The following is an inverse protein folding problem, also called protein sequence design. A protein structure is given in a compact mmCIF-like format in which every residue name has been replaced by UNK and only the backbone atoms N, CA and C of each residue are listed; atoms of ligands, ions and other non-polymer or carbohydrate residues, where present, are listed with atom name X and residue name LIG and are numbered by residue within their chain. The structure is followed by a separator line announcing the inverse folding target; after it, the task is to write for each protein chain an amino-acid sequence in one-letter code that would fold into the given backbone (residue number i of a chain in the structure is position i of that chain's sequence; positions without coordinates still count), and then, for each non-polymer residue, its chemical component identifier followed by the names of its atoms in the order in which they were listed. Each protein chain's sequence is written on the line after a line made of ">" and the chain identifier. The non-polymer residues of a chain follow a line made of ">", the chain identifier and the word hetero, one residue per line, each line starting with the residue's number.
data_IF_003164251124
#
_entry.id   IF_003164251124
#
_cell.length_a   1.000
_cell.length_b   1.000
_cell.length_c   1.000
_cell.angle_alpha   90.00
_cell.angle_beta   90.00
_cell.angle_gamma   90.00
#
_symmetry.space_group_name_H-M   'P 1'
#
loop_
_entity.id
_entity.type
_entity.pdbx_description
1 polymer ?
#
# COMPACT_ATOMS: atom_id res chain seq x y z
N UNK A 1 -13.09 -3.97 2.65
CA UNK A 1 -11.82 -4.08 3.44
C UNK A 1 -11.35 -3.10 4.72
N UNK A 2 -10.77 -1.66 4.43
CA UNK A 2 -10.04 -0.78 5.28
C UNK A 2 -11.47 -0.45 6.41
N UNK A 3 -12.52 -0.40 6.32
CA UNK A 3 -13.91 -0.56 6.69
C UNK A 3 -13.57 -1.19 8.71
N UNK A 4 -13.37 -2.53 8.03
CA UNK A 4 -13.26 -3.70 8.97
C UNK A 4 -11.92 -3.47 10.02
N UNK A 5 -10.58 -3.30 9.38
CA UNK A 5 -9.50 -3.24 9.76
C UNK A 5 -9.62 -1.70 11.04
N UNK A 6 -9.94 -0.28 10.22
CA UNK A 6 -10.54 0.99 10.88
C UNK A 6 -11.60 0.68 12.41
N UNK A 7 -13.02 0.11 12.38
CA UNK A 7 -13.74 -0.33 13.27
C UNK A 7 -13.17 -1.27 14.28
N UNK A 8 -12.16 -2.37 14.00
CA UNK A 8 -11.12 -2.54 14.98
C UNK A 8 -10.28 -2.15 15.86
N UNK A 9 -9.29 -1.23 15.41
CA UNK A 9 -9.03 -0.27 15.72
C UNK A 9 -9.61 0.92 16.81
N UNK A 10 -10.80 1.02 16.05
CA UNK A 10 -11.41 2.02 17.08
C UNK A 10 -11.99 1.30 18.56
N UNK A 11 -12.58 -0.33 18.15
CA UNK A 11 -13.01 -1.02 19.36
C UNK A 11 -11.84 -1.00 20.26
N UNK A 12 -10.57 -1.52 19.86
CA UNK A 12 -9.40 -1.38 20.73
C UNK A 12 -9.19 -0.12 21.42
N UNK A 13 -8.81 1.26 20.58
CA UNK A 13 -8.76 2.50 21.33
C UNK A 13 -10.05 2.67 22.09
N UNK A 14 -11.32 2.17 22.07
CA UNK A 14 -12.39 2.35 23.23
C UNK A 14 -12.56 1.42 24.20
N UNK A 15 -11.91 -0.14 24.69
CA UNK A 15 -11.13 -0.70 25.10
C UNK A 15 -10.28 0.05 25.88
N UNK A 16 -9.56 0.70 25.49
CA UNK A 16 -7.99 0.74 26.18
C UNK A 16 -8.70 2.56 27.20
N UNK A 17 -9.24 3.20 26.10
CA UNK A 17 -10.52 4.52 26.73
C UNK A 17 -11.15 3.90 28.21
N UNK A 18 -11.83 3.14 28.38
CA UNK A 18 -12.64 2.51 29.15
C UNK A 18 -11.15 2.28 30.65
N UNK A 19 -10.38 1.83 29.94
CA UNK A 19 -9.21 0.94 31.07
C UNK A 19 -8.19 2.35 31.34
N UNK A 20 -8.40 2.88 30.84
CA UNK A 20 -7.66 4.55 31.14
C UNK A 20 -8.75 4.99 32.18
N UNK A 21 -10.25 5.25 31.92
CA UNK A 21 -10.95 5.46 32.87
C UNK A 21 -10.77 4.73 34.45
N UNK A 22 -10.53 4.09 34.01
CA UNK A 22 -10.98 2.74 35.56
C UNK A 22 -8.96 3.16 36.66
N UNK A 23 -8.10 3.37 35.34
CA UNK A 23 -6.81 3.45 36.53
C UNK A 23 -6.68 4.96 36.87
N UNK A 24 -7.59 5.86 36.34
CA UNK A 24 -8.23 6.90 37.42
C UNK A 24 -8.92 7.10 38.30
N UNK A 25 -9.72 6.33 38.05
CA UNK A 25 -10.98 6.25 39.37
C UNK A 25 -10.29 5.54 40.31
N UNK A 26 -8.92 4.44 40.86
CA UNK A 26 -8.47 3.77 41.72
C UNK A 26 -7.50 4.66 42.01
N UNK A 27 -6.73 5.25 41.18
CA UNK A 27 -5.97 6.50 41.99
C UNK A 27 -6.64 7.67 42.92
N UNK A 28 -7.95 8.20 42.61
CA UNK A 28 -8.64 9.17 43.37
C UNK A 28 -9.06 8.43 44.57
N UNK A 29 -8.92 6.88 44.70
CA UNK A 29 -9.55 6.20 46.02
C UNK A 29 -8.09 6.19 46.75
N UNK A 30 -6.61 5.88 45.95
CA UNK A 30 -5.43 6.14 47.18
C UNK A 30 -5.47 7.73 47.51
N UNK A 31 -6.07 8.76 47.02
CA UNK A 31 -6.19 9.83 47.66
C UNK A 31 -7.29 10.59 48.44
N UNK A 32 -7.45 9.65 49.31
CA UNK A 32 -8.90 10.55 50.11
C UNK A 32 -8.54 11.75 50.87
N UNK A 33 -8.94 12.92 50.32
CA UNK A 33 -9.04 14.34 50.80
C UNK A 33 -10.42 13.32 51.99
N UNK A 34 -9.68 13.62 53.48
CA UNK A 34 -9.64 13.84 54.61
C UNK A 34 -11.19 14.64 55.03
N UNK A 35 -12.79 14.11 54.04
CA UNK A 35 -13.61 14.44 53.97
C UNK A 35 -15.44 13.93 54.03
N UNK A 36 -15.04 12.42 53.95
CA UNK A 36 -15.79 11.12 54.03
C UNK A 36 -16.03 10.17 55.33
N UNK A 37 -14.29 10.63 55.75
CA UNK A 37 -14.35 9.54 56.77
C UNK A 37 -14.22 9.50 57.78
N UNK A 38 -14.79 10.53 58.33
CA UNK A 38 -13.86 11.34 60.16
C UNK A 38 -15.62 11.18 61.01
N UNK A 39 -16.43 10.76 60.17
CA UNK A 39 -18.05 10.80 61.11
C UNK A 39 -18.39 9.39 61.29
N UNK A 40 -18.77 8.54 60.08
CA UNK A 40 -19.06 7.04 60.08
C UNK A 40 -17.83 6.20 60.24
N UNK A 41 -16.59 6.53 59.74
CA UNK A 41 -15.45 5.62 59.98
C UNK A 41 -14.76 5.86 61.92
N UNK A 42 -14.97 6.90 62.56
CA UNK A 42 -14.48 7.04 63.78
C UNK A 42 -15.91 6.42 64.66
N UNK A 43 -17.47 6.45 64.60
CA UNK A 43 -17.90 6.00 65.26
C UNK A 43 -17.66 4.43 65.03
N UNK A 44 -17.73 3.23 63.87
CA UNK A 44 -17.43 1.99 63.39
C UNK A 44 -16.27 1.76 64.12
N UNK A 45 -15.35 2.20 63.79
CA UNK A 45 -13.69 1.75 64.62
C UNK A 45 -13.82 2.33 66.51
N UNK A 46 -14.78 3.42 66.78
CA UNK A 46 -15.01 3.21 68.22
C UNK A 46 -16.08 1.77 68.76
N UNK A 47 -17.00 1.36 67.68
CA UNK A 47 -17.94 0.71 67.64
C UNK A 47 -16.68 -0.94 68.32
N UNK A 48 -15.94 -1.14 67.19
CA UNK A 48 -15.30 -2.63 67.24
C UNK A 48 -14.35 -2.22 68.21
N UNK A 49 -13.47 -1.14 68.70
CA UNK A 49 -12.46 -1.39 69.63
C UNK A 49 -13.55 -1.33 70.79
N UNK A 50 -14.38 -0.94 70.75
CA UNK A 50 -15.25 -1.36 72.40
C UNK A 50 -15.78 -2.64 72.53
N UNK A 51 -16.07 -3.49 71.76
CA UNK A 51 -16.66 -4.26 71.41
C UNK A 51 -15.24 -5.74 71.93
N UNK A 52 -14.02 -5.29 71.11
CA UNK A 52 -13.22 -6.22 71.55
C UNK A 52 -12.08 -5.91 72.90
N UNK A 53 -11.91 -4.60 73.75
CA UNK A 53 -11.34 -3.86 74.23
C UNK A 53 -11.86 -3.14 75.66
N UNK A 54 -12.41 -3.86 76.53
CA UNK A 54 -13.14 -3.41 78.06
C UNK A 54 -12.49 -2.81 78.57
N UNK A 55 -11.15 -1.57 78.36
CA UNK A 55 -10.44 -0.73 79.55
C UNK A 55 -10.13 -0.07 78.56
N UNK A 56 -9.85 1.40 79.32
CA UNK A 56 -10.15 3.07 78.86
C UNK A 56 -8.44 2.59 77.93
N UNK A 57 -7.30 2.11 78.55
CA UNK A 57 -6.29 1.64 78.12
C UNK A 57 -6.21 1.17 76.77
N UNK A 58 -6.85 -0.16 76.56
CA UNK A 58 -6.92 -0.97 75.86
C UNK A 58 -7.74 -0.57 74.50
N UNK A 59 -8.66 0.33 74.89
CA UNK A 59 -9.29 1.04 73.79
C UNK A 59 -8.91 1.63 72.67
N UNK A 60 -7.40 2.97 73.36
CA UNK A 60 -6.60 3.54 72.66
C UNK A 60 -5.90 2.41 71.88
N UNK A 61 -5.34 1.58 72.35
CA UNK A 61 -4.48 0.48 71.90
C UNK A 61 -5.44 -0.11 70.20
N UNK A 62 -6.39 -0.73 70.57
CA UNK A 62 -7.16 -1.05 69.74
C UNK A 62 -8.07 -0.34 68.90
N UNK A 63 -8.13 1.01 69.47
CA UNK A 63 -8.29 2.08 68.48
C UNK A 63 -6.93 2.14 66.74
N UNK A 64 -5.90 2.15 67.47
CA UNK A 64 -4.53 1.74 66.75
C UNK A 64 -4.44 0.90 65.96
N UNK A 65 -5.07 -0.21 66.52
CA UNK A 65 -5.08 -1.82 65.92
C UNK A 65 -5.75 -1.88 64.70
N UNK A 66 -7.39 -1.43 64.73
CA UNK A 66 -8.22 -1.50 63.82
C UNK A 66 -7.93 -0.27 63.06
N UNK A 67 -7.30 0.49 63.26
CA UNK A 67 -6.95 1.75 61.95
C UNK A 67 -5.87 1.17 61.32
N UNK A 68 -4.82 0.52 62.07
CA UNK A 68 -3.78 -0.15 60.99
C UNK A 68 -4.12 -1.47 60.01
N UNK A 69 -5.22 -2.43 60.69
CA UNK A 69 -5.94 -3.14 59.96
C UNK A 69 -6.55 -2.54 58.65
N UNK A 70 -7.30 -1.49 58.73
CA UNK A 70 -8.79 -1.25 57.59
C UNK A 70 -7.47 -0.71 56.59
N UNK A 71 -6.30 0.67 57.13
CA UNK A 71 -4.75 1.03 56.13
C UNK A 71 -4.62 -0.62 55.39
N UNK A 72 -4.46 -1.64 55.85
CA UNK A 72 -3.77 -2.62 55.69
C UNK A 72 -5.08 -3.47 54.58
N UNK A 73 -5.95 -3.55 54.72
CA UNK A 73 -7.05 -4.04 54.06
C UNK A 73 -7.55 -3.21 52.81
N UNK A 74 -7.17 -1.42 53.16
CA UNK A 74 -7.66 -0.70 52.02
C UNK A 74 -6.22 -0.24 50.75
N UNK A 75 -4.74 -0.95 51.34
CA UNK A 75 -3.60 -1.45 50.48
C UNK A 75 -4.03 -2.24 49.97
N UNK A 76 -4.41 -3.55 50.43
CA UNK A 76 -4.44 -4.93 49.53
C UNK A 76 -5.65 -4.79 48.72
N UNK A 77 -6.36 -4.13 48.62
CA UNK A 77 -7.85 -3.30 47.89
C UNK A 77 -7.17 -3.16 46.47
N UNK A 78 -6.12 -2.00 46.72
CA UNK A 78 -5.74 -1.56 45.87
C UNK A 78 -4.42 -2.16 44.97
N UNK A 79 -3.94 -2.83 45.54
CA UNK A 79 -3.02 -3.44 45.06
C UNK A 79 -3.52 -4.82 44.13
N UNK A 80 -4.80 -5.15 44.81
CA UNK A 80 -5.16 -6.36 43.61
C UNK A 80 -6.55 -5.72 42.71
N UNK A 81 -6.86 -4.51 42.95
CA UNK A 81 -7.43 -3.63 41.67
C UNK A 81 -6.54 -3.31 40.73
N UNK A 82 -4.97 -3.22 41.36
CA UNK A 82 -4.16 -2.63 39.88
C UNK A 82 -3.73 -3.82 40.08
N UNK A 83 -3.36 -4.97 40.09
CA UNK A 83 -3.36 -6.15 39.46
C UNK A 83 -4.40 -6.16 38.06
N UNK A 84 -5.71 -6.62 38.70
CA UNK A 84 -6.74 -6.78 37.84
C UNK A 84 -6.60 -5.78 36.36
N UNK A 85 -6.54 -4.73 36.55
CA UNK A 85 -6.46 -3.29 35.85
C UNK A 85 -5.14 -4.11 34.80
N UNK A 86 -3.81 -4.37 35.47
CA UNK A 86 -2.53 -5.46 34.48
C UNK A 86 -2.92 -5.86 33.86
N UNK A 87 -4.13 -7.21 34.11
CA UNK A 87 -4.42 -7.92 33.44
C UNK A 87 -5.42 -7.67 32.68
N UNK A 88 -6.34 -7.01 32.16
CA UNK A 88 -7.45 -6.35 31.30
C UNK A 88 -6.32 -5.94 30.50
N UNK A 89 -5.68 -5.26 31.05
CA UNK A 89 -4.57 -4.29 29.43
C UNK A 89 -3.60 -5.74 29.23
N UNK A 90 -3.13 -6.74 29.83
CA UNK A 90 -2.36 -7.57 29.06
C UNK A 90 -3.63 -8.41 27.98
N UNK A 91 -4.66 -8.65 28.49
CA UNK A 91 -5.72 -9.44 27.41
C UNK A 91 -6.02 -8.58 26.03
N UNK A 92 -6.27 -7.19 26.65
CA UNK A 92 -6.50 -6.07 25.10
C UNK A 92 -5.50 -6.27 24.61
N UNK A 93 -3.87 -5.99 25.08
CA UNK A 93 -2.52 -5.86 24.26
C UNK A 93 -2.08 -7.22 23.21
N UNK A 94 -2.71 -8.31 24.14
CA UNK A 94 -2.44 -9.47 23.01
C UNK A 94 -3.57 -9.96 22.12
N UNK A 95 -4.75 -9.48 22.34
CA UNK A 95 -5.69 -9.10 21.19
C UNK A 95 -5.15 -8.04 19.86
N UNK A 96 -4.48 -6.88 20.69
CA UNK A 96 -4.23 -5.83 19.61
C UNK A 96 -2.91 -6.74 18.90
N UNK A 97 -2.04 -7.43 19.55
CA UNK A 97 -1.10 -8.42 18.99
C UNK A 97 -1.80 -9.35 18.16
N UNK A 98 -2.30 -10.09 18.48
CA UNK A 98 -2.90 -10.89 17.30
C UNK A 98 -3.76 -10.14 16.33
N UNK A 99 -4.16 -9.23 16.27
CA UNK A 99 -4.27 -8.38 15.35
C UNK A 99 -3.44 -7.69 14.26
N UNK A 100 -2.44 -7.36 14.90
CA UNK A 100 -1.03 -6.62 14.00
C UNK A 100 -0.71 -7.69 13.28
N UNK A 101 -0.57 -9.15 14.14
CA UNK A 101 -0.23 -10.09 13.10
C UNK A 101 -0.75 -10.28 11.60
N UNK A 102 -2.18 -9.95 11.51
CA UNK A 102 -2.81 -10.22 10.33
C UNK A 102 -2.97 -9.08 9.28
N UNK A 103 -2.26 -7.92 9.74
CA UNK A 103 -2.23 -6.83 9.00
C UNK A 103 -0.67 -5.94 8.69
N UNK A 104 -0.81 -5.14 7.52
CA UNK A 104 -0.11 -4.64 7.28
C UNK A 104 0.27 -3.55 7.12
N UNK A 105 1.27 -2.36 6.45
CA UNK A 105 1.58 -0.85 6.24
C UNK A 105 1.67 -0.88 4.38
N UNK A 106 0.43 -0.55 3.93
CA UNK A 106 0.99 -0.07 2.25
C UNK A 106 2.05 0.83 1.88
N UNK A 107 3.18 0.29 1.74
CA UNK A 107 4.50 0.59 1.38
C UNK A 107 4.60 0.57 -0.18
N UNK A 108 5.95 1.28 -0.78
CA UNK A 108 6.29 1.18 -1.91
C UNK A 108 6.83 -0.46 -2.23
N UNK A 109 7.50 -0.52 -1.52
CA UNK A 109 8.01 -1.76 -1.05
C UNK A 109 7.57 -3.04 -0.83
N UNK A 110 5.94 -3.35 -0.48
CA UNK A 110 5.41 -4.39 -0.21
C UNK A 110 5.64 -5.63 -0.40
N UNK A 111 5.95 -6.47 -0.12
CA UNK A 111 6.30 -7.38 -0.90
C UNK A 111 5.16 -8.54 -0.29
N UNK A 112 4.99 -9.99 -0.26
CA UNK A 112 4.64 -11.07 -0.29
C UNK A 112 4.11 -11.38 1.14
N UNK A 113 4.91 -10.86 1.67
CA UNK A 113 5.17 -11.67 3.07
C UNK A 113 4.51 -10.25 4.29
N UNK A 114 4.44 -9.05 3.36
CA UNK A 114 3.90 -7.63 4.32
C UNK A 114 4.89 -7.24 5.36
N UNK A 115 4.33 -6.35 6.40
CA UNK A 115 5.45 -5.92 7.18
C UNK A 115 5.09 -5.63 8.48
N UNK A 116 4.20 -6.72 8.91
CA UNK A 116 3.21 -6.70 10.24
C UNK A 116 4.12 -7.08 11.55
N UNK A 117 5.50 -7.41 11.06
CA UNK A 117 6.23 -7.44 11.82
C UNK A 117 6.99 -6.01 12.72
N UNK A 118 6.92 -4.94 12.06
CA UNK A 118 7.04 -3.09 12.22
C UNK A 118 6.51 -3.03 13.49
N UNK A 119 4.90 -3.81 13.37
CA UNK A 119 3.85 -3.11 14.40
C UNK A 119 4.46 -4.03 15.66
N UNK A 120 4.34 -5.15 15.64
CA UNK A 120 4.94 -6.07 16.62
C UNK A 120 6.20 -5.20 17.72
N UNK A 121 7.24 -5.39 16.66
CA UNK A 121 8.23 -4.50 17.45
C UNK A 121 8.04 -3.70 17.81
N UNK A 122 6.81 -2.31 17.61
CA UNK A 122 6.88 -0.62 17.98
C UNK A 122 5.78 -1.36 19.11
N UNK A 123 4.54 -2.09 19.06
CA UNK A 123 4.31 -2.47 20.48
C UNK A 123 4.50 -2.98 21.65
N UNK A 124 5.56 -4.55 21.11
CA UNK A 124 6.49 -4.74 22.07
C UNK A 124 7.37 -3.85 22.95
N UNK A 125 7.86 -2.41 22.37
CA UNK A 125 8.76 -1.28 23.32
C UNK A 125 7.83 -0.36 24.11
N UNK A 126 6.44 -0.88 24.05
CA UNK A 126 5.62 -0.71 25.01
C UNK A 126 5.24 -1.33 26.20
N UNK A 127 5.17 -2.59 26.05
CA UNK A 127 5.37 -3.50 27.06
C UNK A 127 6.34 -2.85 28.37
N UNK A 128 7.54 -2.64 27.81
CA UNK A 128 9.14 -2.53 28.42
C UNK A 128 8.73 -0.75 29.40
N UNK A 129 7.41 -0.01 29.40
CA UNK A 129 7.33 0.84 30.11
C UNK A 129 7.14 0.92 31.47
N UNK A 130 7.52 1.46 32.62
CA UNK A 130 7.12 0.94 34.03
C UNK A 130 5.74 1.53 34.49
N UNK A 131 5.01 2.24 33.94
CA UNK A 131 3.39 2.22 34.59
C UNK A 131 2.83 2.26 33.51
N UNK A 132 1.77 1.74 33.91
CA UNK A 132 0.05 1.15 33.72
C UNK A 132 -0.38 2.42 32.54
N UNK A 133 -0.96 3.33 32.89
CA UNK A 133 -1.55 4.79 32.26
C UNK A 133 -0.74 4.76 31.36
N UNK A 134 0.82 4.75 31.84
CA UNK A 134 1.97 5.36 30.16
C UNK A 134 1.81 4.33 28.74
N UNK A 135 1.79 2.70 29.28
CA UNK A 135 1.41 1.76 28.26
C UNK A 135 -0.01 1.67 28.14
N UNK A 136 -0.95 1.73 28.50
CA UNK A 136 -2.46 2.29 28.12
C UNK A 136 -2.32 3.85 26.84
N UNK A 137 -1.91 4.59 27.54
CA UNK A 137 -1.45 5.63 26.04
C UNK A 137 -0.65 6.05 24.87
N UNK A 138 0.17 5.23 25.58
CA UNK A 138 1.22 4.58 23.88
C UNK A 138 0.54 3.97 22.79
N UNK A 139 -0.10 2.95 23.73
CA UNK A 139 -0.70 1.70 22.90
C UNK A 139 -2.25 2.53 22.24
N UNK A 140 -2.33 3.33 23.08
CA UNK A 140 -3.99 4.77 22.04
C UNK A 140 -2.98 5.49 20.93
N UNK A 141 -2.19 5.96 21.30
CA UNK A 141 -1.49 6.89 20.33
C UNK A 141 -1.15 5.98 19.36
N UNK A 142 -0.51 5.06 19.75
CA UNK A 142 -0.19 3.90 18.24
C UNK A 142 -1.00 3.68 17.51
N UNK A 143 -1.80 3.13 17.64
CA UNK A 143 -3.76 2.89 16.92
C UNK A 143 -4.18 4.31 16.99
N UNK A 144 -4.19 5.29 17.22
CA UNK A 144 -4.89 6.61 16.23
C UNK A 144 -3.93 6.98 15.57
N UNK A 145 -2.07 6.60 15.39
CA UNK A 145 -1.30 6.96 14.20
C UNK A 145 -1.49 5.83 13.54
N UNK A 146 -1.93 4.78 13.26
CA UNK A 146 -2.40 3.52 12.27
C UNK A 146 -3.23 3.75 11.61
N UNK A 147 -4.37 4.46 12.50
CA UNK A 147 -5.95 4.66 12.08
C UNK A 147 -5.37 5.73 10.37
N UNK A 148 -4.60 6.44 10.32
CA UNK A 148 -4.30 7.63 9.60
C UNK A 148 -3.11 7.04 8.24
N UNK A 149 -2.82 5.76 8.44
CA UNK A 149 -1.95 4.74 7.87
C UNK A 149 -2.73 3.89 6.83
N UNK A 150 -2.11 3.73 5.38
CA UNK A 150 -2.84 3.00 4.43
C UNK A 150 -2.87 1.40 5.15
N UNK A 151 -3.63 0.65 5.14
CA UNK A 151 -3.32 -0.27 5.78
C UNK A 151 -4.31 -1.51 4.84
N UNK A 152 -3.60 -3.14 4.94
CA UNK A 152 -4.34 -3.70 4.27
C UNK A 152 -4.01 -5.84 5.46
N UNK A 153 -5.02 -6.15 4.63
CA UNK A 153 -5.05 -7.75 5.62
C UNK A 153 -3.66 -8.31 4.60
N UNK A 154 -3.23 -8.84 5.53
CA UNK A 154 -2.41 -9.97 4.97
C UNK A 154 -2.31 -11.26 3.95
N UNK A 155 -3.88 -11.72 4.51
CA UNK A 155 -4.20 -12.24 3.54
C UNK A 155 -4.35 -11.77 2.11
N UNK A 156 -4.66 -10.66 1.75
CA UNK A 156 -5.10 -9.86 0.73
C UNK A 156 -3.90 -8.95 -0.11
N UNK A 157 -2.82 -9.05 0.40
CA UNK A 157 -1.54 -8.49 0.00
C UNK A 157 -1.42 -9.09 -1.31
N UNK A 158 -0.96 -10.70 -1.46
CA UNK A 158 -0.83 -11.10 -3.35
C UNK A 158 -1.89 -10.82 -3.76
N UNK A 159 -3.06 -10.83 -3.80
CA UNK A 159 -4.26 -10.22 -4.96
C UNK A 159 -4.35 -9.40 -5.16
N UNK A 160 -3.71 -8.55 -4.48
CA UNK A 160 -3.49 -6.58 -4.68
C UNK A 160 -2.24 -6.65 -5.42
N UNK A 161 -1.38 -7.09 -5.04
CA UNK A 161 0.11 -7.39 -5.65
C UNK A 161 -0.28 -7.74 -7.21
N UNK A 162 -0.83 -8.56 -7.35
CA UNK A 162 -1.07 -9.32 -8.43
C UNK A 162 -2.13 -8.49 -9.52
N UNK A 163 -3.21 -7.94 -8.85
CA UNK A 163 -3.84 -6.91 -9.37
C UNK A 163 -2.74 -5.54 -10.12
N UNK A 164 -2.16 -4.94 -9.26
CA UNK A 164 -1.23 -3.83 -9.67
C UNK A 164 -0.45 -4.13 -10.58
N UNK A 165 0.01 -5.56 -10.82
CA UNK A 165 0.98 -5.90 -12.57
C UNK A 165 0.10 -6.33 -13.29
N UNK A 166 -0.79 -6.59 -13.21
CA UNK A 166 -1.66 -6.71 -14.74
C UNK A 166 -2.25 -5.52 -15.12
N UNK A 167 -2.62 -4.85 -14.18
CA UNK A 167 -3.06 -3.22 -14.54
C UNK A 167 -1.86 -2.48 -15.30
N UNK A 168 -0.69 -2.87 -14.57
CA UNK A 168 0.24 -1.91 -15.02
C UNK A 168 0.87 -2.96 -16.66
N UNK A 169 0.69 -3.78 -16.36
CA UNK A 169 0.87 -4.58 -17.62
C UNK A 169 0.22 -4.25 -18.88
N UNK A 170 -1.20 -4.20 -18.34
CA UNK A 170 -2.20 -3.38 -18.98
C UNK A 170 -1.86 -2.10 -19.75
N UNK A 171 -1.51 -1.22 -19.37
CA UNK A 171 -0.70 0.00 -19.43
C UNK A 171 0.38 -0.22 -20.37
N UNK A 172 1.31 -0.50 -19.98
CA UNK A 172 2.31 -1.33 -21.09
C UNK A 172 1.93 -1.39 -22.06
N UNK A 173 0.95 -2.65 -22.34
CA UNK A 173 0.70 -2.88 -23.76
C UNK A 173 -0.23 -2.04 -24.44
N UNK A 174 -1.01 -1.08 -24.09
CA UNK A 174 -1.83 0.07 -24.38
C UNK A 174 -0.80 1.56 -24.86
N UNK A 175 0.29 1.33 -24.25
CA UNK A 175 0.84 2.05 -24.60
C UNK A 175 2.09 2.33 -26.07
N UNK A 176 1.92 0.80 -25.74
CA UNK A 176 2.88 0.50 -27.23
C UNK A 176 1.92 0.07 -28.42
N UNK A 177 0.31 0.19 -28.11
CA UNK A 177 -0.09 -0.53 -29.20
C UNK A 177 -0.45 1.08 -30.16
N UNK A 178 -0.94 2.24 -29.12
CA UNK A 178 -1.17 3.13 -29.41
C UNK A 178 0.20 4.10 -30.41
N UNK A 179 1.53 3.98 -30.13
CA UNK A 179 2.93 3.95 -30.69
C UNK A 179 2.96 3.65 -32.57
N UNK A 180 2.66 2.19 -32.32
CA UNK A 180 2.83 1.37 -33.11
C UNK A 180 1.32 1.51 -34.44
N UNK A 181 0.20 1.85 -33.57
CA UNK A 181 -1.21 2.40 -34.94
C UNK A 181 -0.54 3.75 -35.16
N UNK A 182 -0.13 5.04 -34.33
CA UNK A 182 0.49 6.29 -34.49
C UNK A 182 1.75 5.99 -35.56
N UNK A 183 2.47 5.18 -35.75
CA UNK A 183 3.70 5.19 -36.78
C UNK A 183 3.05 4.28 -37.82
N UNK A 184 2.50 3.71 -37.74
CA UNK A 184 1.67 2.86 -38.84
C UNK A 184 0.92 4.12 -39.95
N UNK A 185 -0.07 4.77 -39.07
CA UNK A 185 -1.04 6.13 -39.49
C UNK A 185 -0.16 6.98 -40.11
N UNK A 186 0.97 7.62 -39.52
CA UNK A 186 1.64 8.48 -40.31
C UNK A 186 2.50 8.28 -41.22
N UNK A 187 3.04 7.00 -41.22
CA UNK A 187 3.61 6.23 -42.79
C UNK A 187 2.71 6.18 -43.79
N UNK A 188 1.64 5.44 -44.04
CA UNK A 188 0.93 5.24 -44.40
C UNK A 188 -0.58 6.68 -44.97
N UNK A 189 -0.22 7.71 -44.17
CA UNK A 189 -0.87 8.70 -44.88
C UNK A 189 0.22 10.20 -45.38
N UNK A 190 1.66 9.89 -45.05
CA UNK A 190 2.47 10.61 -46.49
C UNK A 190 2.73 10.02 -47.03
N UNK A 191 3.22 8.72 -47.34
CA UNK A 191 3.61 8.39 -48.14
C UNK A 191 2.39 8.26 -49.43
N UNK A 192 1.41 7.62 -48.81
CA UNK A 192 -0.04 8.02 -50.14
C UNK A 192 -0.07 9.27 -50.57
N UNK A 193 0.39 10.40 -50.33
CA UNK A 193 0.39 11.87 -50.73
C UNK A 193 1.06 11.69 -51.80
N UNK A 194 2.27 10.97 -52.05
CA UNK A 194 3.56 11.09 -52.74
C UNK A 194 2.82 10.30 -54.08
N UNK A 195 2.36 8.53 -53.94
CA UNK A 195 2.03 8.16 -55.08
C UNK A 195 1.14 7.09 -54.50
N UNK A 196 0.10 6.53 -55.35
CA UNK A 196 -0.93 5.79 -55.26
C UNK A 196 -0.34 4.22 -54.69
N UNK A 197 0.73 3.83 -56.09
CA UNK A 197 1.60 2.50 -55.54
C UNK A 197 2.66 2.64 -54.21
N UNK A 198 2.11 3.59 -53.73
CA UNK A 198 3.55 3.86 -52.47
C UNK A 198 3.52 2.74 -51.32
N UNK A 199 2.89 1.32 -51.39
CA UNK A 199 3.39 0.31 -50.78
C UNK A 199 4.83 -0.18 -51.58
N UNK A 200 4.38 0.32 -52.69
CA UNK A 200 5.11 -1.08 -53.33
C UNK A 200 6.86 -0.24 -53.62
N UNK A 201 6.64 1.21 -53.90
CA UNK A 201 7.44 1.94 -54.44
C UNK A 201 8.32 2.97 -53.62
N UNK A 202 7.79 2.84 -52.41
CA UNK A 202 8.26 3.81 -51.19
C UNK A 202 8.56 3.02 -49.83
N UNK A 203 8.07 1.42 -49.74
CA UNK A 203 8.50 0.47 -48.42
C UNK A 203 9.95 -0.40 -48.92
N UNK A 204 10.61 -0.50 -48.57
CA UNK A 204 11.87 -1.40 -49.01
C UNK A 204 10.93 -2.79 -49.51
N UNK A 205 12.44 -3.47 -50.17
CA UNK A 205 11.10 -5.08 -50.46
C UNK A 205 11.77 -5.63 -49.51
N UNK A 206 12.86 -5.87 -49.07
CA UNK A 206 12.73 -6.53 -47.35
C UNK A 206 11.46 -6.80 -46.52
N UNK A 207 11.08 -5.36 -46.41
CA UNK A 207 10.19 -5.18 -45.18
C UNK A 207 8.93 -5.54 -46.43
N UNK A 208 8.49 -5.17 -47.30
CA UNK A 208 7.43 -6.00 -47.69
C UNK A 208 7.57 -7.77 -47.98
N UNK A 209 8.29 -8.09 -47.78
CA UNK A 209 8.81 -9.41 -47.94
C UNK A 209 8.27 -10.09 -46.63
N UNK A 210 8.95 -9.28 -45.46
CA UNK A 210 8.94 -9.60 -43.68
C UNK A 210 7.22 -9.53 -43.66
N UNK A 211 6.12 -8.33 -44.23
CA UNK A 211 5.03 -8.11 -43.79
C UNK A 211 4.24 -9.16 -44.96
N UNK A 212 4.41 -9.63 -45.66
CA UNK A 212 4.03 -10.64 -46.53
C UNK A 212 3.91 -12.15 -45.86
N UNK A 213 5.24 -12.34 -45.60
CA UNK A 213 5.76 -13.79 -44.35
C UNK A 213 4.67 -13.78 -42.81
N UNK A 214 4.86 -12.40 -42.50
CA UNK A 214 4.11 -12.59 -41.26
C UNK A 214 2.64 -12.28 -41.68
N UNK A 215 1.94 -11.63 -42.29
CA UNK A 215 0.52 -12.05 -42.73
C UNK A 215 -0.05 -13.35 -42.95
N UNK A 216 1.16 -14.11 -43.48
CA UNK A 216 0.85 -15.83 -43.99
C UNK A 216 0.85 -16.54 -42.98
N UNK A 217 1.60 -16.31 -41.99
CA UNK A 217 1.69 -17.28 -40.82
C UNK A 217 0.83 -16.52 -40.08
N UNK A 218 -0.04 -15.67 -39.68
CA UNK A 218 -1.21 -15.09 -38.84
C UNK A 218 -2.59 -15.63 -39.75
N UNK A 219 -2.68 -15.44 -41.12
CA UNK A 219 -3.66 -16.32 -41.84
C UNK A 219 -3.49 -17.38 -41.80
N UNK A 220 -3.92 -18.21 -40.81
CA UNK A 220 -3.98 -19.85 -40.56
C UNK A 220 -5.33 -20.28 -41.54
N UNK A 221 -4.73 -21.71 -42.40
CA UNK A 221 -5.76 -22.20 -43.86
C UNK A 221 -7.24 -22.67 -42.83
N UNK A 222 -7.68 -22.60 -41.27
CA UNK A 222 -8.48 -22.72 -40.91
C UNK A 222 -9.41 -21.23 -40.65
N UNK A 223 -8.22 -20.30 -41.12
CA UNK A 223 -9.36 -18.59 -41.04
C UNK A 223 -10.24 -18.79 -42.10
N UNK A 224 -11.59 -19.09 -42.08
CA UNK A 224 -12.65 -18.67 -42.92
C UNK A 224 -12.82 -17.42 -43.17
N UNK A 225 -12.32 -16.37 -42.25
CA UNK A 225 -12.57 -14.65 -42.41
C UNK A 225 -11.00 -14.75 -42.55
N UNK A 226 -10.50 -14.41 -43.96
CA UNK A 226 -9.62 -13.61 -44.58
C UNK A 226 -9.48 -12.07 -43.61
N UNK A 227 -8.20 -11.95 -42.46
CA UNK A 227 -8.20 -11.05 -41.84
C UNK A 227 -7.97 -9.81 -42.84
N UNK A 228 -8.81 -9.07 -42.68
CA UNK A 228 -9.13 -7.42 -43.42
C UNK A 228 -8.24 -6.53 -43.74
N UNK A 229 -6.40 -7.35 -42.91
CA UNK A 229 -6.00 -6.49 -42.05
C UNK A 229 -4.87 -6.59 -43.32
N UNK A 230 -4.70 -4.94 -43.78
CA UNK A 230 -3.15 -4.46 -44.66
C UNK A 230 -2.03 -4.93 -44.57
N UNK A 231 -1.52 -4.71 -45.52
CA UNK A 231 0.23 -5.24 -44.88
C UNK A 231 1.02 -4.33 -44.23
N UNK A 232 0.78 -3.51 -43.87
CA UNK A 232 1.33 -2.01 -42.99
C UNK A 232 0.96 -2.73 -41.66
N UNK A 233 -0.13 -3.20 -41.53
CA UNK A 233 -0.71 -4.19 -40.01
C UNK A 233 0.81 -5.12 -39.43
N UNK A 234 1.02 -5.35 -40.52
CA UNK A 234 2.41 -6.64 -40.10
C UNK A 234 4.01 -5.94 -40.06
N UNK A 235 3.81 -4.74 -40.46
CA UNK A 235 4.89 -4.15 -39.98
C UNK A 235 5.77 -3.63 -38.08
N UNK A 236 6.86 -3.60 -38.09
CA UNK A 236 8.02 -3.95 -36.67
C UNK A 236 8.42 -2.40 -36.44
N UNK A 237 9.03 -2.47 -35.12
CA UNK A 237 10.15 -1.31 -34.91
C UNK A 237 10.95 -1.45 -35.93
N UNK A 238 11.87 -2.44 -36.58
CA UNK A 238 13.07 -2.68 -37.35
C UNK A 238 12.23 -2.18 -38.39
N UNK A 239 11.40 -2.84 -39.01
CA UNK A 239 10.33 -2.04 -39.81
C UNK A 239 10.24 -0.73 -40.41
N UNK A 240 9.49 -0.22 -39.76
CA UNK A 240 9.57 1.06 -39.11
C UNK A 240 10.56 2.49 -39.26
N UNK A 241 11.84 1.50 -38.96
CA UNK A 241 13.04 2.17 -39.10
C UNK A 241 13.54 2.23 -40.61
N UNK A 242 13.51 1.25 -41.11
CA UNK A 242 14.18 1.10 -42.59
C UNK A 242 12.82 1.90 -43.14
N UNK A 243 11.84 2.25 -43.35
CA UNK A 243 10.86 2.78 -44.13
C UNK A 243 11.06 4.08 -44.09
N UNK A 244 10.80 4.40 -42.43
CA UNK A 244 11.14 6.05 -42.01
C UNK A 244 12.42 6.75 -42.61
N UNK A 245 13.88 6.27 -42.37
CA UNK A 245 15.08 6.21 -42.68
C UNK A 245 15.21 5.99 -44.37
N UNK A 246 14.74 5.15 -45.04
CA UNK A 246 15.20 5.35 -46.42
C UNK A 246 15.38 6.47 -47.04
N UNK A 247 16.72 6.67 -47.95
CA UNK A 247 16.93 8.33 -48.29
C UNK A 247 15.52 9.14 -48.83
N UNK A 248 14.86 8.81 -49.58
CA UNK A 248 14.24 9.23 -50.34
C UNK A 248 12.56 9.66 -49.66
N UNK A 249 12.16 8.93 -48.61
CA UNK A 249 11.54 8.77 -47.78
C UNK A 249 11.60 9.90 -46.23
N UNK A 250 12.95 9.67 -46.13
CA UNK A 250 13.55 10.80 -45.20
C UNK A 250 13.54 12.20 -45.36
N UNK A 251 14.27 12.17 -46.59
CA UNK A 251 14.81 13.47 -47.37
C UNK A 251 13.12 14.31 -47.71
N UNK A 252 12.51 13.60 -47.87
CA UNK A 252 11.17 14.45 -48.79
C UNK A 252 10.03 14.63 -47.14
N UNK A 253 9.90 13.90 -46.81
CA UNK A 253 8.96 13.40 -45.60
C UNK A 253 9.02 13.55 -44.49
N UNK A 254 9.89 12.80 -43.42
CA UNK A 254 10.43 12.33 -42.13
C UNK A 254 11.24 13.12 -41.85
N UNK A 255 12.39 13.80 -42.47
CA UNK A 255 12.90 14.80 -42.16
C UNK A 255 12.46 15.91 -40.91
N UNK A 256 11.51 16.80 -41.91
CA UNK A 256 10.63 17.71 -41.24
C UNK A 256 9.69 17.44 -39.99
N UNK A 257 9.37 15.85 -39.83
CA UNK A 257 8.65 15.63 -38.84
C UNK A 257 9.79 14.95 -37.28
N UNK A 258 10.81 14.22 -37.68
CA UNK A 258 11.56 13.83 -36.95
C UNK A 258 12.69 14.44 -36.64
N UNK A 259 12.99 15.16 -37.36
CA UNK A 259 14.33 16.41 -37.38
C UNK A 259 15.76 15.64 -37.30
N UNK A 260 15.78 14.00 -36.66
CA UNK A 260 17.24 14.08 -36.64
C UNK A 260 17.03 12.08 -36.71
N UNK A 261 17.40 11.58 -37.91
CA UNK A 261 17.32 10.22 -38.13
C UNK A 261 18.21 9.37 -37.17
N UNK A 262 18.99 9.67 -36.64
CA UNK A 262 20.15 8.69 -36.16
C UNK A 262 19.34 8.50 -34.84
N UNK A 263 19.25 9.36 -34.22
CA UNK A 263 18.00 9.47 -32.97
C UNK A 263 17.01 8.84 -33.15
N UNK A 264 16.07 8.94 -34.70
CA UNK A 264 14.84 8.27 -34.20
C UNK A 264 15.08 7.09 -34.50
N UNK A 265 16.45 6.43 -35.49
CA UNK A 265 16.40 4.83 -35.53
C UNK A 265 16.98 4.43 -34.06
N UNK A 266 17.63 4.64 -33.39
CA UNK A 266 18.10 4.36 -31.86
C UNK A 266 17.13 3.82 -30.97
N UNK A 267 15.82 5.02 -31.14
CA UNK A 267 14.89 4.56 -29.96
C UNK A 267 14.30 4.11 -30.62
N UNK A 268 13.89 3.63 -31.82
CA UNK A 268 12.84 2.49 -32.27
C UNK A 268 13.34 0.79 -32.03
N UNK A 269 14.89 1.23 -32.41
CA UNK A 269 16.11 0.16 -31.97
C UNK A 269 16.18 -0.30 -30.62
N UNK A 270 16.25 0.43 -29.41
CA UNK A 270 16.03 0.08 -27.75
C UNK A 270 14.34 -0.29 -27.61
N UNK A 271 13.00 0.25 -28.44
CA UNK A 271 11.86 -0.33 -27.87
C UNK A 271 11.82 -1.57 -28.23
N UNK A 272 12.53 -2.53 -29.29
CA UNK A 272 12.42 -3.32 -30.02
C UNK A 272 12.55 -4.88 -29.13
N UNK A 273 13.39 -4.52 -28.00
CA UNK A 273 13.63 -5.52 -27.13
C UNK A 273 12.28 -5.38 -25.86
N UNK A 274 11.90 -4.19 -25.71
CA UNK A 274 10.86 -4.04 -24.82
C UNK A 274 9.56 -4.15 -25.61
N UNK A 275 9.31 -4.48 -26.98
CA UNK A 275 8.55 -4.55 -27.50
C UNK A 275 8.40 -6.62 -27.42
N UNK A 276 9.20 -7.11 -27.80
CA UNK A 276 9.13 -8.38 -27.50
C UNK A 276 8.94 -9.23 -26.31
N UNK A 277 9.11 -8.06 -25.52
CA UNK A 277 8.87 -8.35 -23.80
C UNK A 277 7.24 -8.23 -23.38
N UNK A 278 6.64 -7.19 -24.11
CA UNK A 278 5.11 -7.30 -23.95
C UNK A 278 4.50 -8.34 -24.82
N UNK A 279 5.17 -8.80 -25.80
CA UNK A 279 4.01 -9.93 -26.91
C UNK A 279 4.63 -11.05 -26.49
N UNK A 280 5.40 -10.88 -25.66
CA UNK A 280 5.37 -12.57 -24.69
C UNK A 280 5.24 -12.49 -23.49
N UNK A 281 3.99 -11.47 -22.49
CA UNK A 281 3.39 -11.28 -21.51
C UNK A 281 5.00 -11.26 -20.60
N UNK A 282 5.92 -10.92 -20.57
CA UNK A 282 7.04 -10.77 -19.96
C UNK A 282 6.91 -9.03 -18.92
N UNK A 283 7.16 -9.54 -17.76
CA UNK A 283 7.19 -8.22 -17.18
C UNK A 283 8.13 -6.63 -17.58
N UNK A 284 8.06 -5.77 -17.51
CA UNK A 284 8.80 -4.96 -17.65
C UNK A 284 9.74 -4.82 -16.85
N UNK A 285 10.97 -4.25 -16.78
CA UNK A 285 11.74 -3.27 -15.36
C UNK A 285 11.43 -1.93 -15.35
N UNK A 286 11.22 -1.49 -14.34
CA UNK A 286 11.37 0.23 -14.10
C UNK A 286 11.89 1.20 -15.32
N UNK A 287 12.97 0.86 -15.45
CA UNK A 287 13.74 1.78 -16.91
C UNK A 287 13.39 0.88 -17.76
N UNK A 288 12.30 -0.14 -18.64
CA UNK A 288 11.75 -0.29 -19.63
C UNK A 288 10.72 0.24 -20.01
N UNK A 289 9.89 0.54 -18.60
CA UNK A 289 8.60 1.17 -18.69
C UNK A 289 8.90 2.93 -18.70
N UNK A 290 9.89 3.03 -18.21
CA UNK A 290 10.05 4.71 -18.10
C UNK A 290 10.86 5.11 -19.73
N UNK A 291 11.69 4.21 -20.53
CA UNK A 291 12.35 4.28 -21.91
C UNK A 291 10.59 4.62 -22.91
N UNK A 292 9.91 3.22 -22.68
CA UNK A 292 8.68 3.38 -23.52
C UNK A 292 7.88 4.32 -23.27
N UNK A 293 7.72 4.76 -22.13
CA UNK A 293 6.69 5.81 -22.10
C UNK A 293 7.23 7.25 -23.25
N UNK A 294 8.54 7.58 -21.98
CA UNK A 294 9.43 8.40 -22.66
C UNK A 294 9.69 9.18 -24.17
N UNK A 295 9.90 7.84 -24.99
CA UNK A 295 9.91 7.44 -26.22
C UNK A 295 8.68 7.41 -27.12
N UNK A 296 7.63 6.98 -26.64
CA UNK A 296 6.33 6.62 -26.82
C UNK A 296 5.86 8.45 -27.53
N UNK A 297 5.66 9.11 -25.76
CA UNK A 297 5.70 10.38 -25.89
C UNK A 297 6.29 11.69 -26.76
N UNK A 298 7.71 11.33 -26.67
CA UNK A 298 8.55 12.06 -27.76
C UNK A 298 7.76 11.67 -29.03
N UNK A 299 8.10 10.67 -29.82
CA UNK A 299 7.72 10.28 -31.07
C UNK A 299 6.02 10.62 -31.13
N UNK A 300 5.18 10.70 -30.45
CA UNK A 300 3.42 11.17 -30.71
C UNK A 300 3.52 12.13 -30.68
N UNK A 301 4.11 13.26 -29.56
CA UNK A 301 4.69 14.70 -29.66
C UNK A 301 4.84 15.47 -31.18
N UNK A 302 5.85 15.03 -31.49
CA UNK A 302 6.80 15.11 -33.05
C UNK A 302 5.49 14.62 -34.22
N UNK A 303 4.85 13.40 -34.08
CA UNK A 303 4.04 12.88 -35.50
C UNK A 303 2.82 14.43 -35.43
N UNK A 304 1.78 14.24 -34.35
CA UNK A 304 0.91 15.34 -33.87
C UNK A 304 1.30 16.83 -34.10
N UNK A 305 2.46 17.36 -33.82
CA UNK A 305 2.96 18.29 -34.38
C UNK A 305 2.94 18.97 -36.16
N UNK A 306 3.48 17.67 -36.54
CA UNK A 306 3.32 17.86 -37.88
C UNK A 306 1.98 17.53 -38.89
N UNK A 307 0.81 17.08 -37.90
CA UNK A 307 -0.68 17.67 -38.36
C UNK A 307 -1.47 18.60 -37.78
N UNK A 308 -0.52 19.75 -37.55
CA UNK A 308 -0.96 21.11 -37.24
C UNK A 308 -0.69 21.79 -38.40
#
# INVERSE_FOLDING_TARGET
>A
MNFNITNRIDYHISQLKTLEQNTKAIKIIKQPKEKIGESVGEWLIGELASEIFKSNEAGKLGRRWTREQYKSQDKIRYEQNLRNLEGEFQNIHNQIKAFFSTISIVKKNLDKQGNSNLLLKKLATIENSSKLEAKIRKTMTMLAQLKEENLIINAEIASVLEQKKSASHKEDYENLKILEERLRSIIQFRLSKITTEWWKQRIPQDVQENAKKRKGENDSPWSFFRSGHDLIDFVDFPDYAKIITRRDNWNEVFSSIFYNKEEFATKLKELEPIRNAISHSRNLSSKQKTRLRLYSDDIIERIQKSER
#
